data_IF_296939499842
#
_entry.id   IF_296939499842
#
_cell.length_a   1.000
_cell.length_b   1.000
_cell.length_c   1.000
_cell.angle_alpha   90.00
_cell.angle_beta   90.00
_cell.angle_gamma   90.00
#
_symmetry.space_group_name_H-M   'P 1'
#
loop_
_entity.id
_entity.type
_entity.pdbx_description
1 polymer ?
#
# COMPACT_ATOMS: atom_id res chain seq x y z
N UNK A 1 -0.24 -5.81 20.37
CA UNK A 1 -0.07 -5.42 19.33
C UNK A 1 0.73 -6.80 18.90
N UNK A 2 2.06 -6.12 19.23
CA UNK A 2 3.34 -7.55 18.68
C UNK A 2 2.42 -8.91 19.40
N UNK A 3 2.54 -9.97 18.18
CA UNK A 3 2.83 -11.28 18.61
C UNK A 3 0.81 -11.38 18.86
N UNK A 4 0.20 -10.61 18.27
CA UNK A 4 -1.34 -11.01 18.35
C UNK A 4 -1.59 -11.35 17.00
N UNK A 5 -1.39 -12.24 15.87
CA UNK A 5 -1.92 -12.65 14.82
C UNK A 5 -1.52 -12.52 13.65
N UNK A 6 -0.09 -11.98 13.04
CA UNK A 6 0.09 -12.07 11.86
C UNK A 6 1.48 -11.97 11.30
N UNK A 7 2.37 -11.10 12.01
CA UNK A 7 4.32 -10.87 11.98
C UNK A 7 4.42 -10.98 13.55
N UNK A 8 5.54 -11.47 13.35
CA UNK A 8 6.53 -11.41 15.08
C UNK A 8 7.72 -10.83 14.77
N UNK A 9 7.70 -9.90 14.99
CA UNK A 9 9.13 -8.99 15.29
C UNK A 9 10.39 -9.69 15.86
N UNK A 10 11.68 -9.29 14.87
CA UNK A 10 13.09 -10.01 15.58
C UNK A 10 13.79 -9.01 15.39
N UNK A 11 15.24 -9.20 16.01
CA UNK A 11 16.02 -8.36 15.67
C UNK A 11 17.07 -8.71 14.19
N UNK A 12 16.47 -9.35 13.74
CA UNK A 12 17.10 -9.66 12.57
C UNK A 12 16.22 -9.01 11.50
N UNK A 13 14.87 -8.33 11.72
CA UNK A 13 13.97 -7.92 11.08
C UNK A 13 14.38 -6.71 10.38
N UNK A 14 13.80 -6.07 9.24
CA UNK A 14 14.86 -5.03 8.14
C UNK A 14 13.38 -4.47 7.94
N UNK A 15 13.61 -3.08 7.39
CA UNK A 15 12.48 -2.31 6.66
C UNK A 15 11.22 -2.78 5.74
N UNK A 16 11.67 -4.03 5.01
CA UNK A 16 10.96 -4.34 4.22
C UNK A 16 9.92 -5.63 5.41
N UNK A 17 10.00 -6.00 6.35
CA UNK A 17 9.11 -6.63 7.19
C UNK A 17 8.50 -5.95 7.96
N UNK A 18 8.37 -4.39 7.85
CA UNK A 18 7.57 -3.75 8.39
C UNK A 18 6.79 -3.27 7.73
N UNK A 19 6.57 -3.73 6.55
CA UNK A 19 4.95 -3.19 5.48
C UNK A 19 3.91 -2.93 5.89
N UNK A 20 3.11 -4.05 7.33
CA UNK A 20 2.12 -4.06 8.26
C UNK A 20 2.04 -3.42 9.07
N UNK A 21 2.99 -2.11 9.49
CA UNK A 21 2.53 -0.85 10.40
C UNK A 21 2.36 0.36 9.44
N UNK A 22 1.16 -0.03 9.69
CA UNK A 22 0.10 1.24 8.79
C UNK A 22 -1.28 1.87 9.91
N UNK A 23 -1.48 3.32 9.40
CA UNK A 23 -2.10 3.83 10.22
C UNK A 23 -2.58 5.08 9.21
N UNK A 24 -3.60 5.42 9.62
CA UNK A 24 -4.23 6.78 8.80
C UNK A 24 -5.32 6.43 7.65
N UNK A 25 -5.75 5.10 7.29
CA UNK A 25 -6.77 4.00 6.42
C UNK A 25 -8.27 5.15 7.01
N UNK A 26 -8.05 5.46 8.24
CA UNK A 26 -9.33 5.97 8.36
C UNK A 26 -9.92 7.60 8.61
N UNK A 27 -8.33 8.02 7.94
CA UNK A 27 -8.65 9.87 8.41
C UNK A 27 -8.05 10.22 7.08
N UNK A 28 -8.29 11.71 6.92
CA UNK A 28 -7.78 12.16 5.48
C UNK A 28 -6.27 11.93 5.39
N UNK A 29 -5.69 11.68 4.94
CA UNK A 29 -4.52 11.23 4.43
C UNK A 29 -3.91 12.76 3.82
N UNK A 30 -4.31 13.64 3.75
CA UNK A 30 -4.28 14.90 2.57
C UNK A 30 -4.11 15.77 3.67
N UNK A 31 -5.24 15.85 4.50
CA UNK A 31 -5.01 16.80 5.48
C UNK A 31 -4.64 16.81 6.91
N UNK A 32 -4.38 15.61 7.04
CA UNK A 32 -4.34 15.37 8.61
C UNK A 32 -2.63 14.06 7.90
N UNK A 33 -1.83 14.94 7.30
CA UNK A 33 -1.08 13.87 6.76
C UNK A 33 0.48 14.10 8.49
N UNK A 34 0.51 15.19 8.65
CA UNK A 34 1.23 15.55 9.81
C UNK A 34 0.90 14.78 11.17
N UNK A 35 -0.31 14.63 11.71
CA UNK A 35 -0.88 14.04 12.86
C UNK A 35 -0.86 12.39 12.47
N UNK A 36 -0.91 11.63 11.27
CA UNK A 36 -0.56 10.53 10.52
C UNK A 36 0.90 10.36 10.87
N UNK A 37 2.12 11.26 10.50
CA UNK A 37 3.42 11.18 10.54
C UNK A 37 3.76 11.34 11.81
N UNK A 38 3.30 11.46 12.59
CA UNK A 38 4.04 11.64 14.54
C UNK A 38 3.06 10.33 15.11
N UNK A 39 1.87 9.98 14.55
CA UNK A 39 1.59 8.62 15.49
C UNK A 39 2.44 7.71 14.51
N UNK A 40 2.95 7.51 12.86
CA UNK A 40 3.67 6.43 12.29
C UNK A 40 4.95 6.31 13.16
N UNK A 41 5.27 7.47 13.13
CA UNK A 41 7.04 7.66 13.94
C UNK A 41 6.86 7.21 15.14
N UNK A 42 5.73 7.65 16.13
CA UNK A 42 5.76 6.63 17.60
C UNK A 42 5.68 5.25 17.39
N UNK A 43 4.76 4.57 16.18
CA UNK A 43 4.49 3.32 16.40
C UNK A 43 6.01 2.76 16.52
N UNK A 44 6.74 3.10 15.07
CA UNK A 44 8.08 2.87 14.68
C UNK A 44 8.97 2.94 15.72
N UNK A 45 9.15 3.74 16.26
CA UNK A 45 10.05 4.34 17.51
C UNK A 45 9.72 3.62 18.45
N UNK A 46 8.59 3.30 18.98
CA UNK A 46 7.96 2.51 19.99
C UNK A 46 8.71 0.86 19.70
N UNK A 47 8.48 0.46 17.90
CA UNK A 47 8.90 -0.91 17.75
C UNK A 47 10.47 -1.23 18.02
N UNK A 48 11.37 -0.49 17.63
CA UNK A 48 12.47 -0.12 18.08
C UNK A 48 12.77 -0.26 19.24
N UNK A 49 12.47 0.50 20.00
CA UNK A 49 13.11 0.35 21.24
C UNK A 49 12.21 -0.64 22.17
N UNK A 50 11.51 -1.74 21.82
CA UNK A 50 10.61 -2.67 22.44
C UNK A 50 11.90 -3.75 21.76
N UNK A 51 12.22 -3.56 20.23
CA UNK A 51 13.45 -5.04 20.24
C UNK A 51 15.20 -4.30 20.17
N UNK A 52 14.79 -3.20 20.82
CA UNK A 52 16.54 -2.75 21.39
C UNK A 52 16.93 -2.70 23.19
N UNK A 53 15.48 -2.61 23.57
CA UNK A 53 15.76 -1.65 25.45
C UNK A 53 15.05 -3.43 26.09
N UNK A 54 14.35 -3.97 25.44
CA UNK A 54 13.36 -4.84 26.17
C UNK A 54 14.18 -5.88 27.08
N UNK A 55 15.14 -6.17 26.69
CA UNK A 55 16.14 -7.36 27.01
C UNK A 55 15.80 -8.69 26.51
N UNK A 56 14.51 -8.47 25.16
CA UNK A 56 14.21 -10.10 25.02
C UNK A 56 14.79 -10.44 23.75
N UNK A 57 15.56 -9.56 22.86
CA UNK A 57 16.17 -9.68 21.96
C UNK A 57 17.72 -9.61 21.82
N UNK A 58 18.68 -10.20 21.16
CA UNK A 58 19.98 -9.86 20.69
C UNK A 58 20.41 -8.49 20.14
N UNK A 59 19.95 -7.44 20.79
CA UNK A 59 20.05 -6.29 20.03
C UNK A 59 20.76 -5.19 20.39
N UNK A 60 21.90 -5.36 21.75
CA UNK A 60 22.83 -4.83 22.30
C UNK A 60 23.82 -3.90 21.79
N UNK A 61 24.36 -4.63 19.99
CA UNK A 61 25.29 -3.78 19.21
C UNK A 61 24.29 -3.16 17.98
N UNK A 62 22.83 -3.24 18.07
CA UNK A 62 21.95 -2.83 16.63
C UNK A 62 21.77 -1.66 17.37
N UNK A 63 21.83 -0.89 15.97
CA UNK A 63 21.36 0.43 16.10
C UNK A 63 20.43 0.82 14.90
N UNK A 64 19.94 2.03 14.92
CA UNK A 64 18.57 2.43 14.09
C UNK A 64 19.11 3.16 13.09
N UNK A 65 19.39 2.43 11.79
CA UNK A 65 20.08 2.94 10.80
C UNK A 65 19.38 4.18 10.47
N UNK A 66 17.99 3.92 9.57
CA UNK A 66 17.33 5.14 8.94
C UNK A 66 15.51 4.75 9.45
N UNK A 67 14.74 6.10 9.69
CA UNK A 67 13.59 6.30 9.12
C UNK A 67 13.02 6.99 8.23
N UNK A 68 12.17 6.49 7.59
CA UNK A 68 11.62 7.58 6.84
C UNK A 68 11.13 9.04 7.36
N UNK A 69 11.08 10.23 6.38
CA UNK A 69 10.25 10.88 6.66
C UNK A 69 8.91 11.63 6.73
N UNK A 70 8.45 10.65 5.40
CA UNK A 70 6.91 10.84 5.04
C UNK A 70 6.61 9.31 4.70
N UNK A 71 5.09 9.09 5.56
CA UNK A 71 4.64 8.06 5.27
C UNK A 71 4.41 7.68 4.09
N UNK A 72 4.53 6.51 3.65
CA UNK A 72 4.12 5.58 2.60
C UNK A 72 2.80 6.30 2.41
N UNK A 73 2.27 5.86 0.81
CA UNK A 73 0.48 6.00 0.82
C UNK A 73 0.43 5.23 -0.53
N UNK A 74 -0.63 4.41 0.41
CA UNK A 74 -1.31 3.35 -0.54
C UNK A 74 -2.65 3.87 -2.00
N UNK A 75 -3.09 4.92 -1.16
CA UNK A 75 -4.13 5.71 -2.52
C UNK A 75 -4.44 7.17 -2.48
N UNK A 76 -4.27 7.75 -3.07
CA UNK A 76 -4.90 9.22 -2.78
C UNK A 76 -6.35 9.62 -3.32
N UNK A 77 -6.08 10.93 -4.04
CA UNK A 77 -6.89 11.51 -5.13
C UNK A 77 -6.30 10.77 -6.55
N UNK A 78 -7.79 10.33 -6.87
CA UNK A 78 -7.48 9.96 -8.92
C UNK A 78 -8.37 10.45 -9.34
N UNK A 79 -7.34 10.56 -10.98
CA UNK A 79 -8.31 10.87 -12.44
C UNK A 79 -9.29 9.91 -12.42
N UNK A 80 -10.61 10.64 -13.08
CA UNK A 80 -11.48 10.11 -14.18
C UNK A 80 -10.82 9.69 -15.28
N UNK A 81 -10.49 8.75 -16.12
CA UNK A 81 -9.88 8.45 -17.13
C UNK A 81 -10.79 7.80 -18.03
N UNK A 82 -10.76 8.00 -19.06
CA UNK A 82 -12.00 7.46 -20.61
C UNK A 82 -11.74 6.27 -20.13
N UNK A 83 -11.12 5.04 -19.32
CA UNK A 83 -11.67 3.79 -19.13
C UNK A 83 -11.33 3.55 -17.45
N UNK A 84 -12.01 2.93 -16.62
CA UNK A 84 -11.74 3.04 -15.25
C UNK A 84 -11.34 1.51 -15.52
N UNK A 85 -10.16 0.62 -14.99
CA UNK A 85 -10.30 -0.44 -15.17
C UNK A 85 -10.84 -1.03 -13.61
N UNK A 86 -11.38 -1.65 -13.84
CA UNK A 86 -12.17 -2.62 -12.52
C UNK A 86 -11.48 -4.00 -12.04
N UNK A 87 -12.08 -4.57 -10.75
CA UNK A 87 -11.73 -5.67 -9.82
C UNK A 87 -12.16 -6.73 -11.17
N UNK A 88 -13.51 -6.54 -11.53
CA UNK A 88 -14.00 -7.59 -12.24
C UNK A 88 -13.15 -8.15 -13.47
N UNK A 89 -12.86 -7.10 -13.77
CA UNK A 89 -11.73 -7.05 -15.46
C UNK A 89 -10.71 -7.78 -15.23
N UNK A 90 -10.04 -7.48 -13.95
CA UNK A 90 -8.60 -8.02 -13.32
C UNK A 90 -9.09 -9.66 -13.15
N UNK A 91 -10.04 -9.90 -12.64
CA UNK A 91 -10.56 -11.40 -11.59
C UNK A 91 -11.10 -12.00 -12.74
N UNK A 92 -11.84 -11.57 -14.23
CA UNK A 92 -12.39 -12.46 -15.09
C UNK A 92 -11.44 -12.09 -16.50
N UNK A 93 -9.98 -11.80 -16.14
CA UNK A 93 -9.19 -11.36 -17.21
C UNK A 93 -9.83 -11.29 -18.67
N UNK A 94 -10.63 -9.75 -18.57
CA UNK A 94 -10.89 -9.07 -19.44
C UNK A 94 -9.93 -8.67 -20.58
N UNK A 95 -10.25 -9.12 -21.97
CA UNK A 95 -9.51 -8.70 -23.28
C UNK A 95 -9.30 -7.45 -23.75
N UNK A 96 -8.72 -6.65 -23.86
CA UNK A 96 -8.45 -5.44 -24.92
C UNK A 96 -7.86 -5.45 -25.47
N UNK A 97 -8.48 -4.88 -26.84
CA UNK A 97 -8.23 -4.67 -27.94
C UNK A 97 -6.54 -3.52 -27.78
N UNK A 98 -6.61 -2.41 -26.71
CA UNK A 98 -5.67 -1.27 -26.72
C UNK A 98 -4.83 -1.50 -25.73
N UNK A 99 -4.15 -3.09 -24.94
CA UNK A 99 -3.69 -2.84 -23.93
C UNK A 99 -2.42 -2.20 -24.33
N UNK A 100 -1.57 -1.21 -23.23
CA UNK A 100 -0.79 -1.24 -23.29
C UNK A 100 0.63 -1.30 -22.21
N UNK A 101 0.21 -1.97 -21.53
CA UNK A 101 0.86 -2.52 -20.50
C UNK A 101 -0.06 -3.54 -19.54
N UNK A 102 0.77 -4.41 -18.83
CA UNK A 102 0.39 -5.74 -18.21
C UNK A 102 0.27 -5.76 -16.46
N UNK A 103 -0.36 -5.93 -15.76
CA UNK A 103 -0.45 -5.65 -14.21
C UNK A 103 -0.25 -7.45 -13.82
N UNK A 104 0.29 -8.09 -12.49
CA UNK A 104 0.26 -9.50 -12.73
C UNK A 104 0.29 -9.05 -10.38
N UNK A 105 0.73 -8.32 -10.12
CA UNK A 105 0.22 -8.16 -8.45
C UNK A 105 -1.00 -8.71 -8.13
N UNK A 106 -1.14 -9.37 -7.07
CA UNK A 106 -2.34 -9.64 -6.21
C UNK A 106 -3.12 -8.31 -5.74
N UNK A 107 -4.31 -9.17 -5.76
CA UNK A 107 -5.49 -7.65 -5.14
C UNK A 107 -4.80 -7.60 -3.72
N UNK A 108 -4.22 -6.92 -2.97
CA UNK A 108 -3.28 -6.60 -1.84
C UNK A 108 -4.39 -5.76 -1.18
N UNK A 109 -5.06 -6.23 -0.33
CA UNK A 109 -5.67 -5.60 0.42
C UNK A 109 -5.82 -5.37 1.73
N UNK A 110 -5.56 -4.11 2.53
CA UNK A 110 -5.25 -4.10 3.94
C UNK A 110 -6.26 -3.19 4.45
N UNK A 111 -6.48 -3.63 5.73
CA UNK A 111 -7.13 -3.15 7.01
C UNK A 111 -7.35 -1.76 7.11
N UNK A 112 -8.53 -1.04 7.15
CA UNK A 112 -8.52 0.88 6.91
C UNK A 112 -8.08 1.14 8.39
N UNK A 113 -8.07 0.07 9.43
CA UNK A 113 -7.89 0.36 10.91
C UNK A 113 -6.03 0.31 11.19
N UNK A 114 -5.41 -0.51 9.88
CA UNK A 114 -4.10 -0.45 10.21
C UNK A 114 -3.70 -1.50 10.80
N UNK A 115 -2.54 -1.26 12.06
CA UNK A 115 -2.56 -1.22 13.12
C UNK A 115 -3.00 -1.77 14.67
N UNK A 116 -4.28 -1.39 14.63
CA UNK A 116 -5.31 -1.66 15.34
C UNK A 116 -6.18 -2.50 15.31
N UNK A 117 -6.21 -2.89 13.87
CA UNK A 117 -7.12 -4.10 12.96
C UNK A 117 -7.15 -5.20 13.92
N UNK A 118 -7.85 -6.02 14.33
CA UNK A 118 -8.24 -7.43 14.53
C UNK A 118 -8.09 -8.12 13.86
N UNK A 119 -8.59 -8.33 12.33
CA UNK A 119 -7.86 -8.72 10.99
C UNK A 119 -7.08 -8.72 10.77
N UNK A 120 -7.07 -9.81 9.84
CA UNK A 120 -5.59 -10.22 9.24
C UNK A 120 -4.61 -8.42 8.68
N UNK A 121 -3.62 -8.59 8.65
CA UNK A 121 -3.13 -7.32 8.29
C UNK A 121 -3.24 -7.28 6.98
N UNK A 122 -3.36 -8.22 5.82
CA UNK A 122 -3.40 -8.02 4.36
C UNK A 122 -3.90 -9.49 3.65
N UNK A 123 -5.25 -8.85 3.27
CA UNK A 123 -5.89 -10.09 2.34
C UNK A 123 -5.00 -10.38 1.25
N UNK A 124 -4.51 -11.12 0.39
CA UNK A 124 -4.29 -10.88 -0.85
C UNK A 124 -5.11 -11.87 -1.72
N UNK A 125 -5.64 -11.75 -2.59
CA UNK A 125 -6.78 -12.37 -3.55
C UNK A 125 -5.02 -12.68 -4.97
N UNK A 126 -5.07 -13.92 -5.38
CA UNK A 126 -3.77 -14.03 -6.59
C UNK A 126 -4.73 -13.62 -7.51
N UNK A 127 -4.39 -13.01 -8.89
CA UNK A 127 -4.57 -12.98 -9.98
C UNK A 127 -3.68 -13.12 -11.62
N UNK A 128 -4.39 -13.37 -12.46
CA UNK A 128 -3.65 -13.81 -13.63
C UNK A 128 -2.87 -12.49 -14.03
N UNK A 129 -2.18 -12.29 -15.13
CA UNK A 129 -1.09 -11.43 -16.18
C UNK A 129 -2.37 -10.95 -16.53
N UNK A 130 -3.33 -9.70 -16.22
CA UNK A 130 -3.79 -9.33 -17.17
C UNK A 130 -3.65 -7.75 -17.44
N UNK A 131 -4.21 -7.64 -18.40
CA UNK A 131 -3.73 -6.21 -19.69
C UNK A 131 -4.31 -5.07 -18.79
N UNK A 132 -4.13 -3.63 -19.15
CA UNK A 132 -4.08 -2.40 -18.82
C UNK A 132 -4.36 -1.66 -20.51
N UNK A 133 -5.49 -1.12 -20.35
CA UNK A 133 -6.34 -1.05 -21.54
C UNK A 133 -5.50 0.47 -21.52
N UNK A 134 -5.26 1.50 -23.02
CA UNK A 134 -4.67 2.47 -23.04
C UNK A 134 -4.99 3.61 -22.83
N UNK A 135 -6.71 3.43 -23.13
CA UNK A 135 -7.15 4.70 -22.55
C UNK A 135 -7.52 4.35 -20.96
N UNK A 136 -7.00 3.88 -20.29
CA UNK A 136 -7.17 4.25 -18.60
C UNK A 136 -6.01 5.09 -18.25
N UNK A 137 -4.93 5.87 -19.35
CA UNK A 137 -4.03 6.96 -19.32
C UNK A 137 -4.69 8.63 -19.82
N UNK A 138 -6.09 8.34 -20.53
CA UNK A 138 -6.56 9.42 -20.59
C UNK A 138 -7.15 10.07 -19.80
N UNK A 139 -7.53 11.33 -19.75
CA UNK A 139 -8.33 11.87 -18.59
C UNK A 139 -9.76 12.80 -19.39
N UNK A 140 -10.23 12.88 -18.24
CA UNK A 140 -11.95 12.91 -19.15
C UNK A 140 -11.92 14.39 -17.96
N UNK A 141 -11.22 15.20 -17.75
CA UNK A 141 -11.32 16.37 -16.99
C UNK A 141 -10.54 17.24 -17.48
N UNK A 142 -9.46 16.89 -18.89
CA UNK A 142 -8.31 17.75 -19.30
C UNK A 142 -8.00 17.02 -20.44
N UNK A 143 -8.67 18.47 -21.64
CA UNK A 143 -8.10 18.16 -23.01
C UNK A 143 -6.51 17.59 -23.29
N UNK A 144 -6.70 16.92 -24.14
CA UNK A 144 -5.03 16.70 -24.65
C UNK A 144 -3.92 16.17 -23.16
N UNK A 145 -4.48 15.67 -21.89
CA UNK A 145 -3.43 15.36 -20.92
C UNK A 145 -3.94 13.33 -20.69
N UNK A 146 -2.10 12.65 -21.17
CA UNK A 146 -1.94 11.63 -20.48
C UNK A 146 -1.36 11.51 -19.45
N UNK A 147 -2.19 10.45 -18.56
CA UNK A 147 -1.82 10.21 -17.49
C UNK A 147 -0.27 8.92 -17.72
N UNK A 148 0.80 9.17 -16.16
CA UNK A 148 1.58 8.04 -16.57
C UNK A 148 1.70 7.58 -14.69
N UNK A 149 2.18 5.98 -14.83
CA UNK A 149 2.11 5.58 -13.81
C UNK A 149 0.87 5.24 -12.46
N UNK A 150 1.21 5.43 -11.46
CA UNK A 150 0.26 5.34 -10.38
C UNK A 150 -0.89 5.88 -10.29
N UNK A 151 -1.19 6.99 -10.82
CA UNK A 151 -2.30 7.80 -11.46
C UNK A 151 -3.28 7.25 -12.39
N UNK A 152 -3.37 6.35 -13.36
CA UNK A 152 -4.33 5.64 -14.00
C UNK A 152 -6.02 5.43 -13.63
N UNK A 153 -6.62 5.22 -14.43
CA UNK A 153 -7.79 4.78 -14.50
C UNK A 153 -7.77 3.27 -13.59
N UNK A 154 -8.29 3.03 -12.29
CA UNK A 154 -8.02 2.13 -11.92
C UNK A 154 -9.65 2.08 -10.22
N UNK A 155 -10.49 1.48 -10.20
CA UNK A 155 -11.20 1.16 -9.04
C UNK A 155 -10.36 1.46 -7.90
N UNK A 156 -10.86 1.29 -6.54
CA UNK A 156 -9.92 1.02 -5.48
C UNK A 156 -9.79 0.36 -5.32
N UNK A 157 -10.86 -1.13 -5.76
CA UNK A 157 -10.12 -2.22 -5.76
C UNK A 157 -9.12 -3.06 -6.66
N UNK A 158 -9.55 -2.20 -8.06
CA UNK A 158 -8.07 -2.46 -9.19
C UNK A 158 -6.73 -1.94 -8.57
N UNK A 159 -6.67 -0.98 -8.51
CA UNK A 159 -5.74 -0.13 -7.71
C UNK A 159 -4.90 -1.01 -6.42
N UNK A 160 -5.53 -1.64 -5.88
CA UNK A 160 -5.12 -2.66 -4.70
C UNK A 160 -3.96 -2.84 -5.84
N UNK A 161 -3.87 -3.64 -6.82
CA UNK A 161 -3.33 -4.49 -7.68
C UNK A 161 -2.21 -3.65 -8.86
N UNK A 162 -2.64 -3.26 -9.05
CA UNK A 162 -2.04 -2.03 -11.04
C UNK A 162 -1.48 -0.73 -9.61
N UNK A 163 -1.01 -0.95 -8.36
CA UNK A 163 0.01 0.12 -8.11
C UNK A 163 1.36 -0.38 -8.08
N UNK A 164 1.32 -2.13 -8.28
CA UNK A 164 2.46 -2.27 -7.81
C UNK A 164 2.79 -2.98 -9.11
N UNK A 165 2.92 -2.38 -10.42
CA UNK A 165 3.30 -2.21 -12.08
C UNK A 165 5.07 -2.41 -11.73
#
# INVERSE_FOLDING_TARGET
MLNNGGRIVTEKSNGCDFWWVEFGGQKDTINEIASITLELKRLTLGIYNYIKNSGKFDADTLELNWMGSLPGKRESRRFVTEYVLTETDILHNSVFDDVAFYGGWYLDFHPSEGIYSKADFCTQIPVDLYGIPLRSLFSLQCDNLMLCGRILGASHAAFASTRIM
#
